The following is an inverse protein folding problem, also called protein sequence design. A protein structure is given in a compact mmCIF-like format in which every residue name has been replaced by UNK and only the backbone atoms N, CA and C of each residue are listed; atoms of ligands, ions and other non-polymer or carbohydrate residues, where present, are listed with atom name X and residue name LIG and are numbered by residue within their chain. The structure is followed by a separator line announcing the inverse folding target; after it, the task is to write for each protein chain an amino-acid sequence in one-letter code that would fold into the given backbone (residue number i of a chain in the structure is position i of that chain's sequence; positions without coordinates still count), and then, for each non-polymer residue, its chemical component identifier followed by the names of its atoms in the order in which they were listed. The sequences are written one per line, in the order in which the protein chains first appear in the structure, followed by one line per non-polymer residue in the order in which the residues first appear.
data_IF_892474402267
#
_entry.id   IF_892474402267
#
_cell.length_a   1.000
_cell.length_b   1.000
_cell.length_c   1.000
_cell.angle_alpha   90.00
_cell.angle_beta   90.00
_cell.angle_gamma   90.00
#
_symmetry.space_group_name_H-M   'P 1'
#
loop_
_entity.id
_entity.type
_entity.pdbx_description
1 polymer ?
#
# COMPACT_ATOMS: atom_id res chain seq x y z
N UNK A 1 -21.08 1.87 -5.64
CA UNK A 1 -21.20 0.99 -4.32
C UNK A 1 -22.59 0.93 -3.26
N UNK A 2 -22.50 1.98 -3.06
CA UNK A 2 -23.96 2.66 -1.95
C UNK A 2 -25.14 3.70 -2.60
N UNK A 3 -24.96 3.81 -3.47
CA UNK A 3 -25.92 5.02 -3.81
C UNK A 3 -25.95 6.39 -3.44
N UNK A 4 -24.60 6.40 -2.69
CA UNK A 4 -24.64 8.12 -1.99
C UNK A 4 -24.64 9.08 -2.87
N UNK A 5 -24.90 10.22 -2.84
CA UNK A 5 -24.58 11.47 -3.46
C UNK A 5 -22.97 11.51 -2.44
N UNK A 6 -21.79 11.87 -3.41
CA UNK A 6 -21.06 12.26 -2.52
C UNK A 6 -19.84 13.82 -3.29
N UNK A 7 -19.48 14.55 -2.74
CA UNK A 7 -18.57 15.38 -3.29
C UNK A 7 -17.07 15.41 -2.27
N UNK A 8 -16.09 15.75 -3.05
CA UNK A 8 -15.07 15.47 -2.42
C UNK A 8 -14.16 17.05 -3.10
N UNK A 9 -13.52 17.33 -1.91
CA UNK A 9 -12.88 18.65 -1.85
C UNK A 9 -11.58 18.56 -1.47
N UNK A 10 -10.43 18.84 -1.83
CA UNK A 10 -9.31 19.06 -1.54
C UNK A 10 -8.43 20.46 -2.21
N UNK A 11 -7.74 21.02 -0.87
CA UNK A 11 -7.19 22.45 -1.07
C UNK A 11 -6.15 22.46 -2.23
N UNK A 12 -5.18 21.20 -2.39
CA UNK A 12 -3.84 20.68 -2.96
C UNK A 12 -4.42 20.32 -4.24
N UNK A 13 -4.26 20.83 -5.38
CA UNK A 13 -4.24 20.81 -7.11
C UNK A 13 -3.59 19.34 -7.01
N UNK A 14 -2.84 19.10 -6.60
CA UNK A 14 -1.87 18.04 -6.77
C UNK A 14 -1.67 16.79 -5.75
N UNK A 15 -1.16 16.04 -6.11
CA UNK A 15 -0.86 14.55 -4.99
C UNK A 15 0.40 15.60 -4.31
N UNK A 16 1.03 15.48 -2.43
CA UNK A 16 1.98 15.80 -1.90
C UNK A 16 3.31 15.17 -2.84
N UNK A 17 4.28 15.98 -2.87
CA UNK A 17 5.92 15.62 -3.49
C UNK A 17 6.76 14.88 -2.88
N UNK A 18 6.11 15.16 -1.47
CA UNK A 18 7.36 13.72 -0.59
C UNK A 18 6.03 12.80 0.09
N UNK A 19 7.04 11.96 -0.31
CA UNK A 19 5.71 10.81 0.03
C UNK A 19 6.18 10.21 1.91
N UNK A 20 5.01 10.27 1.89
CA UNK A 20 4.54 10.12 3.61
C UNK A 20 3.86 8.28 4.29
N UNK A 21 3.47 8.07 3.04
CA UNK A 21 3.11 6.41 3.26
C UNK A 21 3.62 6.02 1.90
N UNK A 22 3.84 4.49 2.38
CA UNK A 22 4.94 3.76 1.44
C UNK A 22 5.00 2.37 1.65
N UNK A 23 3.23 1.65 2.88
CA UNK A 23 2.97 0.58 2.86
C UNK A 23 1.76 0.27 3.30
N UNK A 24 1.33 -0.50 2.80
CA UNK A 24 -0.03 -0.91 3.35
C UNK A 24 -0.33 -2.91 3.39
N UNK A 25 -1.52 -3.53 4.18
CA UNK A 25 -1.46 -4.48 4.96
C UNK A 25 -2.46 -5.36 3.38
N UNK A 26 -2.64 -6.83 4.25
CA UNK A 26 -3.81 -7.76 3.35
C UNK A 26 -5.30 -7.12 3.62
N UNK A 27 -5.38 -6.07 5.05
CA UNK A 27 -6.58 -5.42 4.97
C UNK A 27 -6.86 -4.59 4.30
N UNK A 28 -5.63 -3.08 3.66
CA UNK A 28 -6.18 -2.15 2.83
C UNK A 28 -6.34 -3.29 1.63
N UNK A 29 -5.32 -4.03 1.45
CA UNK A 29 -6.02 -4.64 -0.43
C UNK A 29 -7.08 -4.86 -0.43
N UNK A 30 -7.97 -5.57 0.76
CA UNK A 30 -9.75 -6.36 0.18
C UNK A 30 -10.20 -4.86 0.67
N UNK A 31 -9.94 -3.36 1.09
CA UNK A 31 -10.86 -2.72 0.91
C UNK A 31 -10.59 -2.05 -0.31
N UNK A 32 -9.19 -2.35 -1.14
CA UNK A 32 -9.41 -1.73 -2.75
C UNK A 32 -10.04 -2.73 -3.76
N UNK A 33 -10.55 -3.69 -2.58
CA UNK A 33 -10.84 -5.11 -3.57
C UNK A 33 -12.49 -4.90 -3.52
N UNK A 34 -12.65 -4.72 -2.88
CA UNK A 34 -14.37 -4.04 -2.14
C UNK A 34 -14.93 -3.19 -3.29
N UNK A 35 -14.14 -1.88 -3.58
CA UNK A 35 -14.04 -1.20 -4.31
C UNK A 35 -14.09 -0.93 -6.02
N UNK A 36 -13.13 -2.10 -5.93
CA UNK A 36 -12.99 -2.49 -7.13
C UNK A 36 -11.57 -1.78 -8.34
N UNK A 37 -10.49 -1.64 -6.84
CA UNK A 37 -9.37 -0.91 -7.41
C UNK A 37 -8.52 -1.52 -7.60
N UNK A 38 -8.54 -2.56 -6.98
CA UNK A 38 -6.94 -3.84 -7.34
C UNK A 38 -6.24 -4.13 -8.22
N UNK A 39 -7.36 -4.25 -9.46
CA UNK A 39 -6.09 -4.39 -11.18
C UNK A 39 -5.75 -3.13 -11.52
N UNK A 40 -6.13 -2.36 -10.78
CA UNK A 40 -5.07 -0.90 -11.27
C UNK A 40 -3.86 -0.49 -10.24
N UNK A 41 -4.35 -0.73 -8.95
CA UNK A 41 -3.10 -0.68 -8.11
C UNK A 41 -2.00 -2.08 -7.91
N UNK A 42 -2.26 -3.10 -8.30
CA UNK A 42 -1.50 -4.55 -8.47
C UNK A 42 0.06 -4.34 -9.03
N UNK A 43 -0.62 -3.13 -10.26
CA UNK A 43 0.86 -2.53 -11.04
C UNK A 43 1.59 -2.20 -10.38
N UNK A 44 1.44 -0.78 -9.28
CA UNK A 44 2.55 -0.21 -8.26
C UNK A 44 2.85 -0.34 -7.24
N UNK A 45 2.27 -1.50 -7.18
CA UNK A 45 2.91 -2.37 -5.56
C UNK A 45 4.00 -3.52 -6.06
N UNK A 46 5.13 -3.45 -4.81
CA UNK A 46 6.03 -4.27 -4.58
C UNK A 46 5.36 -5.35 -3.26
N UNK A 47 6.21 -6.26 -3.50
CA UNK A 47 5.87 -7.44 -1.67
C UNK A 47 6.99 -6.96 -1.10
N UNK A 48 6.79 -7.04 0.02
CA UNK A 48 8.29 -6.44 0.86
C UNK A 48 8.82 -7.90 1.60
N UNK A 49 9.41 -7.96 1.23
CA UNK A 49 10.19 -9.53 2.23
C UNK A 49 10.48 -9.37 3.28
N UNK A 50 10.44 -8.29 4.29
CA UNK A 50 10.82 -7.81 5.69
C UNK A 50 11.52 -7.01 5.93
N UNK A 51 12.27 -6.84 7.17
CA UNK A 51 13.29 -5.95 7.76
C UNK A 51 14.37 -6.39 8.26
N UNK A 52 16.05 -6.28 7.95
CA UNK A 52 17.09 -6.47 8.73
C UNK A 52 17.34 -5.21 9.23
N UNK A 53 16.98 -5.45 11.00
CA UNK A 53 18.05 -4.41 12.10
C UNK A 53 19.27 -4.94 11.79
N UNK A 54 20.30 -3.93 11.95
CA UNK A 54 21.78 -3.90 12.00
C UNK A 54 22.47 -3.20 12.49
N UNK A 55 23.25 -3.17 13.39
CA UNK A 55 23.93 -2.26 14.30
C UNK A 55 24.90 -1.49 13.46
N UNK A 56 25.78 -0.20 14.03
CA UNK A 56 26.36 0.51 13.27
C UNK A 56 27.76 -0.45 12.79
N UNK A 57 27.65 -1.22 13.28
CA UNK A 57 28.74 -2.09 12.80
C UNK A 57 28.31 -3.23 11.77
N UNK A 58 27.07 -3.22 11.47
CA UNK A 58 26.69 -4.32 10.61
C UNK A 58 26.14 -5.67 10.80
N UNK A 59 25.95 -6.09 11.88
CA UNK A 59 26.26 -7.00 12.65
C UNK A 59 24.02 -7.00 13.16
N UNK A 60 23.93 -8.22 12.52
CA UNK A 60 22.26 -8.09 12.42
C UNK A 60 21.87 -8.31 14.19
N UNK A 61 21.02 -7.29 14.44
CA UNK A 61 20.08 -7.61 15.69
C UNK A 61 18.72 -8.38 15.53
N UNK A 62 18.45 -7.97 14.60
CA UNK A 62 16.85 -8.77 14.12
C UNK A 62 16.54 -9.12 12.74
N UNK A 63 16.29 -10.16 12.71
CA UNK A 63 15.64 -10.62 10.81
C UNK A 63 13.85 -10.42 11.59
N UNK A 64 13.15 -9.73 10.97
CA UNK A 64 11.98 -9.11 10.73
C UNK A 64 11.34 -9.82 9.09
N UNK A 65 11.50 -10.84 8.86
CA UNK A 65 11.17 -11.59 7.78
C UNK A 65 9.03 -11.45 7.28
N UNK A 66 9.22 -11.23 6.28
CA UNK A 66 7.06 -11.66 6.38
C UNK A 66 7.35 -12.73 5.18
N UNK A 67 6.06 -13.56 5.53
CA UNK A 67 6.00 -14.32 4.34
C UNK A 67 5.80 -13.77 2.99
N UNK A 68 6.11 -14.36 2.03
CA UNK A 68 5.80 -14.15 0.63
C UNK A 68 4.30 -14.85 0.07
N UNK A 69 4.24 -15.11 0.90
CA UNK A 69 2.65 -16.19 0.36
C UNK A 69 0.95 -15.14 0.92
N UNK A 70 0.17 -15.40 0.11
CA UNK A 70 -1.15 -14.74 0.31
C UNK A 70 -1.61 -15.74 1.49
N UNK A 71 -1.89 -14.46 3.09
CA UNK A 71 -2.99 -14.74 4.21
C UNK A 71 -3.93 -15.92 3.78
N UNK A 72 -4.36 -16.36 4.62
CA UNK A 72 -5.72 -17.08 4.83
C UNK A 72 -7.19 -15.84 4.04
N UNK A 73 -6.41 -14.29 4.00
CA UNK A 73 -7.63 -13.76 3.56
C UNK A 73 -7.08 -13.27 2.36
N UNK A 74 -6.74 -13.74 1.43
CA UNK A 74 -5.60 -14.10 0.16
C UNK A 74 -5.14 -13.16 -0.56
N UNK A 75 -5.11 -11.90 0.31
CA UNK A 75 -3.96 -11.45 -0.11
C UNK A 75 -2.35 -11.30 1.12
N UNK A 76 -1.30 -10.40 0.10
CA UNK A 76 -0.30 -10.30 1.11
C UNK A 76 -0.08 -9.77 2.07
N UNK A 77 0.46 -9.78 3.43
CA UNK A 77 0.66 -9.03 4.55
C UNK A 77 1.61 -7.69 4.30
N UNK A 78 2.06 -7.66 3.25
CA UNK A 78 2.80 -6.33 3.15
C UNK A 78 3.39 -5.94 1.44
N UNK A 79 2.60 -4.83 1.50
CA UNK A 79 3.09 -3.97 -0.16
C UNK A 79 3.75 -2.98 -0.02
N UNK A 80 4.47 -2.67 -0.49
CA UNK A 80 5.81 -1.18 -0.24
C UNK A 80 5.17 -0.78 -2.36
N UNK A 81 4.87 0.35 -1.93
CA UNK A 81 4.45 1.37 -2.78
C UNK A 81 5.35 2.98 -3.27
N UNK A 82 4.76 3.55 -4.11
CA UNK A 82 5.24 4.73 -4.56
C UNK A 82 4.04 5.75 -4.23
N UNK A 83 3.71 6.69 -3.18
CA UNK A 83 2.34 7.30 -2.93
C UNK A 83 1.49 8.61 -3.78
N UNK A 84 2.41 8.87 -4.67
CA UNK A 84 1.18 9.81 -6.05
C UNK A 84 1.30 8.34 -6.88
N UNK A 85 1.57 7.65 -7.01
CA UNK A 85 0.86 6.64 -7.93
C UNK A 85 -0.40 5.83 -7.04
N UNK A 86 -0.32 5.52 -6.14
CA UNK A 86 -1.32 5.02 -5.78
C UNK A 86 -2.68 6.32 -5.51
N UNK A 87 -2.07 7.44 -4.90
CA UNK A 87 -3.06 8.32 -4.91
C UNK A 87 -3.69 8.70 -6.33
N UNK A 88 -2.55 8.53 -7.75
CA UNK A 88 -3.50 8.81 -9.26
C UNK A 88 -4.47 7.91 -9.01
N UNK A 89 -4.74 6.65 -8.55
CA UNK A 89 -5.58 5.09 -9.08
C UNK A 89 -6.80 5.35 -8.09
N UNK A 90 -6.14 6.15 -7.23
CA UNK A 90 -7.48 6.53 -6.09
C UNK A 90 -7.97 8.06 -6.47
N UNK A 91 -7.29 8.75 -7.66
CA UNK A 91 -8.05 9.72 -7.89
C UNK A 91 -9.07 9.79 -9.61
N UNK A 92 -8.39 8.70 -9.85
CA UNK A 92 -9.32 8.56 -11.10
C UNK A 92 -10.51 7.21 -10.74
N UNK A 93 -10.80 6.90 -9.40
CA UNK A 93 -11.65 5.69 -9.53
C UNK A 93 -13.10 6.01 -9.20
#
# INVERSE_FOLDING_TARGET
LCGVRTLVLEREARTYHLPRAVHFDDECMRVFQTIGLTDAILPHVILSPGMLFLDADGKMLLDWSRPQTPTPMGWNLSYRFHQPDLEDVLIAG
#
